data_IF_292648102731
#
_entry.id   IF_292648102731
#
_cell.length_a   1.000
_cell.length_b   1.000
_cell.length_c   1.000
_cell.angle_alpha   90.00
_cell.angle_beta   90.00
_cell.angle_gamma   90.00
#
_symmetry.space_group_name_H-M   'P 1'
#
loop_
_entity.id
_entity.type
_entity.pdbx_description
1 polymer ?
#
# COMPACT_ATOMS: atom_id res chain seq x y z
N UNK A 1 4.25 13.03 4.08
CA UNK A 1 3.84 12.33 3.07
C UNK A 1 3.01 12.54 2.22
N UNK A 2 2.62 12.10 0.58
CA UNK A 2 1.91 12.33 -0.13
C UNK A 2 0.53 10.65 0.06
N UNK A 3 -0.53 11.12 -0.19
CA UNK A 3 -1.48 10.63 -0.22
C UNK A 3 -2.33 10.36 -1.34
N UNK A 4 -2.31 9.07 -2.54
CA UNK A 4 -2.72 8.54 -3.76
C UNK A 4 -3.99 8.08 -3.24
N UNK A 5 -5.22 8.17 -3.17
CA UNK A 5 -6.35 7.87 -2.94
C UNK A 5 -8.00 7.73 -4.21
N UNK A 6 -8.80 7.32 -4.18
CA UNK A 6 -9.18 7.08 -4.93
C UNK A 6 -9.40 7.03 -6.85
N UNK A 7 -8.21 6.42 -6.86
CA UNK A 7 -7.74 6.65 -8.41
C UNK A 7 -6.73 5.33 -8.54
N UNK A 8 -6.91 5.26 -10.26
CA UNK A 8 -6.19 3.52 -10.27
C UNK A 8 -5.10 4.17 -11.06
N UNK A 9 -5.22 5.94 -11.34
CA UNK A 9 -4.63 6.42 -12.72
C UNK A 9 -3.32 7.38 -12.04
N UNK A 10 -2.17 7.03 -11.28
CA UNK A 10 -1.14 7.70 -10.53
C UNK A 10 0.15 6.86 -11.54
N UNK A 11 1.30 7.88 -11.45
CA UNK A 11 2.72 7.37 -11.70
C UNK A 11 3.66 8.33 -10.41
N UNK A 12 4.30 7.45 -10.12
CA UNK A 12 5.92 7.85 -9.07
C UNK A 12 6.83 8.50 -9.73
N UNK A 13 7.21 9.39 -9.41
CA UNK A 13 8.53 9.96 -9.46
C UNK A 13 9.67 9.18 -9.14
N UNK A 14 10.93 8.67 -9.09
CA UNK A 14 11.95 8.34 -9.06
C UNK A 14 11.50 6.57 -8.60
N UNK A 15 12.77 5.83 -7.91
CA UNK A 15 12.92 4.50 -7.82
C UNK A 15 12.02 4.85 -6.29
N UNK A 16 11.28 3.16 -6.04
CA UNK A 16 10.56 3.53 -4.54
C UNK A 16 11.21 1.80 -4.26
N UNK A 17 11.00 2.19 -3.11
CA UNK A 17 10.45 0.42 -1.93
C UNK A 17 8.94 0.81 -1.81
N UNK A 18 8.29 -0.39 -1.93
CA UNK A 18 6.78 -0.74 -1.95
C UNK A 18 6.73 -1.66 -0.82
N UNK A 19 5.99 -1.49 -0.09
CA UNK A 19 5.29 -2.70 0.59
C UNK A 19 3.61 -2.78 0.84
N UNK A 20 3.34 -3.53 0.22
CA UNK A 20 2.20 -4.14 -0.11
C UNK A 20 1.50 -5.20 1.01
N UNK A 21 0.20 -4.32 1.24
CA UNK A 21 -0.57 -4.98 2.46
C UNK A 21 -1.89 -4.87 2.51
N UNK A 22 -2.71 -5.68 3.61
CA UNK A 22 -3.71 -4.69 3.95
C UNK A 22 -4.06 -3.95 4.99
N UNK A 23 -2.97 -4.23 6.10
CA UNK A 23 -2.20 -3.73 7.10
C UNK A 23 -3.43 -3.37 8.07
N UNK A 24 -4.18 -3.98 8.48
CA UNK A 24 -5.43 -4.09 9.49
C UNK A 24 -4.61 -4.69 10.46
N UNK A 25 -4.89 -4.16 12.11
CA UNK A 25 -4.80 -4.55 13.33
C UNK A 25 -2.81 -4.44 13.22
N UNK A 26 -2.24 -3.84 12.42
CA UNK A 26 -0.87 -3.85 12.72
C UNK A 26 -0.10 -4.85 13.42
N UNK A 27 -0.48 -6.04 12.81
CA UNK A 27 0.37 -6.63 13.18
C UNK A 27 2.42 -7.32 13.09
N UNK A 28 2.50 -7.93 14.02
CA UNK A 28 4.65 -7.79 13.77
C UNK A 28 4.97 -8.16 12.59
N UNK A 29 4.11 -8.86 11.61
CA UNK A 29 4.19 -8.88 10.42
C UNK A 29 4.93 -7.89 9.50
N UNK A 30 3.70 -7.06 9.66
CA UNK A 30 3.79 -5.35 9.05
C UNK A 30 4.85 -4.75 9.46
N UNK A 31 5.11 -4.53 10.71
CA UNK A 31 6.02 -4.22 11.56
C UNK A 31 7.58 -4.53 10.51
N UNK A 32 7.67 -6.07 9.89
CA UNK A 32 8.68 -6.51 9.21
C UNK A 32 8.63 -5.80 7.91
N UNK A 33 7.80 -5.46 7.49
CA UNK A 33 7.32 -5.52 6.15
C UNK A 33 7.44 -3.61 5.96
N UNK A 34 7.29 -2.82 6.77
CA UNK A 34 7.70 -1.18 6.84
C UNK A 34 8.93 -1.24 7.50
N UNK A 35 10.10 -2.11 7.85
CA UNK A 35 11.31 -1.99 8.40
C UNK A 35 12.02 -1.83 7.10
N UNK A 36 11.73 -3.19 6.38
CA UNK A 36 12.50 -3.27 4.90
C UNK A 36 12.33 -1.87 4.21
N UNK A 37 10.90 -1.31 4.21
CA UNK A 37 10.55 -0.08 2.95
C UNK A 37 11.47 0.89 3.65
N UNK A 38 11.77 1.07 5.16
CA UNK A 38 12.22 2.39 5.74
C UNK A 38 13.81 2.07 5.72
N UNK A 39 14.23 0.82 5.74
CA UNK A 39 15.62 0.46 5.74
C UNK A 39 16.07 1.33 4.52
N UNK A 40 15.07 0.44 3.23
CA UNK A 40 15.62 0.70 1.94
C UNK A 40 15.32 2.66 1.04
N UNK A 41 14.83 3.24 2.36
CA UNK A 41 14.73 4.77 2.56
C UNK A 41 16.16 5.22 2.30
N UNK A 42 16.75 4.86 3.53
CA UNK A 42 18.31 5.01 3.90
C UNK A 42 19.08 5.33 3.08
N UNK A 43 18.72 4.33 1.76
CA UNK A 43 19.89 4.05 0.67
C UNK A 43 19.46 5.38 -0.72
N UNK A 44 18.60 5.94 -0.56
CA UNK A 44 17.73 6.98 -1.15
C UNK A 44 16.00 6.08 -1.89
N UNK A 45 15.75 5.16 -2.05
CA UNK A 45 14.52 4.54 -2.33
C UNK A 45 13.41 5.53 -1.45
N UNK A 46 12.09 6.06 -2.27
CA UNK A 46 11.11 6.13 -1.57
C UNK A 46 10.56 5.31 -1.20
N UNK A 47 10.33 5.46 0.14
CA UNK A 47 9.46 4.79 0.77
C UNK A 47 8.20 4.50 0.71
N UNK A 48 7.36 3.46 0.21
CA UNK A 48 5.77 3.28 -0.53
C UNK A 48 5.24 2.13 0.22
N UNK A 49 3.72 2.60 0.84
CA UNK A 49 2.78 1.69 1.14
C UNK A 49 1.53 1.49 0.07
N UNK A 50 1.38 0.39 -0.28
CA UNK A 50 0.33 0.32 -0.74
C UNK A 50 -1.01 -0.46 -0.39
N UNK A 51 -1.58 -0.08 0.27
CA UNK A 51 -2.55 -0.38 0.22
C UNK A 51 -4.51 -0.56 -0.13
N UNK A 52 -5.13 -1.12 -0.17
CA UNK A 52 -6.52 -1.51 -0.38
C UNK A 52 -7.70 -0.52 0.25
N UNK A 53 -8.38 0.06 -0.54
CA UNK A 53 -9.88 0.80 -0.28
C UNK A 53 -10.86 0.64 -0.97
N UNK A 54 -11.99 0.02 -0.50
CA UNK A 54 -11.80 -0.23 1.32
C UNK A 54 -11.43 -1.66 1.23
N UNK A 55 -11.18 -1.84 2.38
CA UNK A 55 -10.28 -2.98 2.56
C UNK A 55 -11.02 -4.32 1.83
N UNK A 56 -9.91 -5.66 1.65
CA UNK A 56 -10.55 -6.50 1.01
C UNK A 56 -12.03 -7.85 1.99
N UNK A 57 -12.24 -7.55 3.14
CA UNK A 57 -12.82 -8.26 4.16
C UNK A 57 -14.25 -7.21 4.09
N UNK A 58 -14.46 -6.21 4.04
CA UNK A 58 -15.22 -5.09 3.72
C UNK A 58 -15.91 -5.20 2.52
N UNK A 59 -14.93 -5.23 1.05
CA UNK A 59 -15.72 -5.20 0.30
C UNK A 59 -16.50 -6.78 -0.45
N UNK A 60 -16.02 -7.76 0.31
CA UNK A 60 -16.89 -9.07 -0.29
C UNK A 60 -17.69 -9.79 1.05
N UNK A 61 -17.60 -9.14 1.74
CA UNK A 61 -18.63 -9.17 3.06
C UNK A 61 -19.96 -8.27 2.97
N UNK A 62 -19.59 -7.37 2.35
CA UNK A 62 -20.85 -6.14 2.28
C UNK A 62 -20.64 -5.60 3.86
N UNK A 63 -20.25 -5.72 4.50
CA UNK A 63 -20.28 -5.31 5.44
C UNK A 63 -19.02 -4.62 6.82
N UNK A 64 -19.08 -4.04 7.48
CA UNK A 64 -18.15 -3.37 8.03
C UNK A 64 -17.93 -4.31 9.17
N UNK A 65 -16.68 -4.75 9.39
CA UNK A 65 -15.56 -5.52 10.29
C UNK A 65 -15.06 -5.30 11.33
N UNK A 66 -15.50 -5.64 12.55
CA UNK A 66 -14.66 -4.99 13.67
C UNK A 66 -13.57 -5.41 13.87
N UNK A 67 -12.78 -4.30 14.62
CA UNK A 67 -11.05 -4.40 14.86
C UNK A 67 -10.11 -4.14 13.42
N UNK A 68 -11.15 -3.91 12.53
CA UNK A 68 -9.99 -3.07 11.59
C UNK A 68 -9.56 -1.44 11.47
N UNK A 69 -8.45 -1.35 11.55
CA UNK A 69 -7.40 -0.19 11.93
C UNK A 69 -8.58 0.87 10.60
N UNK A 70 -8.84 2.16 11.11
CA UNK A 70 -9.83 2.70 10.12
C UNK A 70 -9.06 3.76 9.59
N UNK A 71 -8.83 4.52 8.25
CA UNK A 71 -8.44 5.09 7.11
C UNK A 71 -7.32 6.45 7.86
N UNK A 72 -7.93 6.96 8.83
CA UNK A 72 -7.55 8.08 9.40
C UNK A 72 -6.27 7.30 10.63
N UNK A 73 -6.42 6.54 11.39
CA UNK A 73 -5.68 5.53 12.10
C UNK A 73 -4.34 4.64 11.13
N UNK A 74 -4.77 4.54 9.99
CA UNK A 74 -3.21 4.17 8.94
C UNK A 74 -2.73 5.17 8.51
N UNK A 75 -3.30 6.46 8.06
CA UNK A 75 -2.39 7.76 7.68
C UNK A 75 -1.88 8.30 8.78
N UNK A 76 -2.22 8.27 9.91
CA UNK A 76 -1.38 8.65 11.33
C UNK A 76 -0.14 8.38 11.28
N UNK A 77 0.21 6.99 11.21
CA UNK A 77 0.53 5.92 11.65
C UNK A 77 1.47 5.88 10.53
N UNK A 78 1.76 6.17 9.42
CA UNK A 78 2.24 6.02 8.39
C UNK A 78 2.65 7.34 8.13
N UNK A 79 2.48 8.01 8.84
CA UNK A 79 3.27 9.52 8.59
C UNK A 79 4.20 9.65 9.91
N UNK A 80 3.87 9.24 10.92
CA UNK A 80 4.53 8.74 11.86
C UNK A 80 5.72 8.25 11.23
N UNK A 81 5.53 7.21 11.00
CA UNK A 81 7.08 6.29 11.26
C UNK A 81 7.73 6.55 9.82
N UNK A 82 7.71 7.42 8.61
CA UNK A 82 8.33 8.20 7.94
C UNK A 82 7.84 7.62 6.73
N UNK A 83 6.78 7.10 5.89
CA UNK A 83 6.29 6.99 4.72
C UNK A 83 5.94 7.56 4.03
N UNK A 84 6.86 7.80 2.58
CA UNK A 84 6.50 9.28 1.91
C UNK A 84 5.53 8.95 0.94
N UNK A 85 4.94 7.86 0.76
CA UNK A 85 3.79 7.74 -0.16
C UNK A 85 3.00 6.97 0.44
N UNK A 86 1.91 6.99 0.58
CA UNK A 86 0.91 6.21 0.71
C UNK A 86 -0.43 6.00 -0.34
N UNK A 87 -0.44 4.68 -1.03
CA UNK A 87 -0.98 4.70 -1.63
C UNK A 87 -2.61 3.72 -1.29
N UNK A 88 -3.67 4.44 -1.21
CA UNK A 88 -4.85 3.91 -1.04
C UNK A 88 -6.06 3.64 -2.21
N UNK A 89 -5.01 1.94 -2.84
CA UNK A 89 -5.63 1.79 -4.00
C UNK A 89 -7.39 1.52 -4.24
N UNK A 90 -8.30 2.17 -4.90
CA UNK A 90 -9.79 1.61 -5.21
C UNK A 90 -10.02 0.29 -5.01
N UNK A 91 -10.30 -0.36 -4.54
CA UNK A 91 -10.74 -1.92 -4.30
C UNK A 91 -12.23 -2.00 -5.08
N UNK A 92 -12.51 -2.71 -6.03
CA UNK A 92 -13.62 -2.98 -6.62
C UNK A 92 -13.45 -4.36 -7.44
N UNK A 93 -14.59 -4.88 -7.57
CA UNK A 93 -14.78 -6.03 -8.17
C UNK A 93 -13.56 -6.39 -9.60
N UNK A 94 -14.11 -4.96 -10.36
CA UNK A 94 -12.79 -4.87 -11.47
C UNK A 94 -11.78 -4.52 -11.35
N UNK A 95 -10.76 -4.37 -9.85
CA UNK A 95 -9.55 -4.03 -9.45
C UNK A 95 -9.34 -5.19 -8.87
N UNK A 96 -10.15 -6.01 -8.41
CA UNK A 96 -9.51 -7.19 -7.77
C UNK A 96 -9.76 -8.76 -8.98
N UNK A 97 -10.65 -8.08 -9.84
CA UNK A 97 -10.04 -9.27 -10.67
C UNK A 97 -8.64 -8.72 -12.05
N UNK A 98 -7.74 -7.93 -11.69
CA UNK A 98 -6.51 -8.05 -12.16
C UNK A 98 -5.49 -9.31 -11.87
N UNK A 99 -4.82 -9.48 -13.12
CA UNK A 99 -4.60 -10.63 -13.02
C UNK A 99 -2.94 -10.51 -12.22
N UNK A 100 -2.52 -11.32 -11.40
CA UNK A 100 -1.56 -11.14 -10.46
C UNK A 100 -0.18 -10.46 -11.86
N UNK A 101 0.25 -11.09 -12.91
CA UNK A 101 0.79 -10.54 -13.63
C UNK A 101 0.98 -9.11 -14.43
N UNK A 102 -0.64 -8.55 -14.41
CA UNK A 102 -0.60 -7.09 -15.04
C UNK A 102 -0.24 -6.12 -13.19
N UNK A 103 -1.19 -6.98 -12.64
CA UNK A 103 -0.52 -5.69 -11.18
C UNK A 103 0.54 -5.78 -10.77
N UNK A 104 1.51 -6.68 -11.01
CA UNK A 104 3.45 -6.33 -11.23
C UNK A 104 4.06 -5.78 -12.05
N UNK A 105 3.27 -6.03 -13.30
CA UNK A 105 3.63 -4.94 -14.88
C UNK A 105 3.84 -3.95 -14.71
N UNK A 106 2.16 -3.65 -14.61
CA UNK A 106 1.63 -1.92 -14.52
C UNK A 106 1.43 -0.99 -13.65
N UNK A 107 0.95 -2.13 -12.50
CA UNK A 107 1.22 -1.30 -11.08
C UNK A 107 2.29 -1.09 -10.29
N UNK A 108 3.14 -2.09 -9.81
CA UNK A 108 4.34 -2.03 -9.22
C UNK A 108 5.18 -1.74 -10.18
N UNK A 109 5.55 -2.35 -11.42
CA UNK A 109 7.25 -1.64 -12.04
C UNK A 109 6.57 -0.51 -12.48
N UNK A 110 5.52 0.13 -13.49
CA UNK A 110 5.44 1.01 -14.46
C UNK A 110 5.28 2.27 -13.28
N UNK A 111 4.12 1.95 -12.86
CA UNK A 111 3.23 3.35 -11.94
C UNK A 111 4.12 3.72 -10.62
N UNK A 112 4.46 2.73 -9.65
CA UNK A 112 5.00 2.39 -8.93
C UNK A 112 7.05 3.20 -8.81
N UNK A 113 7.16 2.38 -9.57
CA UNK A 113 8.69 1.99 -9.92
C UNK A 113 9.48 1.75 -9.05
N UNK A 114 8.69 0.40 -8.82
CA UNK A 114 9.50 -0.19 -7.11
C UNK A 114 10.81 -0.95 -7.92
N UNK A 115 11.44 -0.97 -6.89
CA UNK A 115 12.96 -1.44 -7.17
C UNK A 115 13.14 -2.57 -5.93
N UNK A 116 12.56 -2.11 -4.89
CA UNK A 116 12.07 -3.49 -3.86
C UNK A 116 10.62 -3.52 -3.74
N UNK A 117 10.16 -4.81 -3.30
CA UNK A 117 8.40 -5.22 -2.83
C UNK A 117 8.91 -6.37 -1.88
N UNK A 118 8.11 -5.93 -1.28
CA UNK A 118 7.91 -6.73 0.58
C UNK A 118 6.85 -6.31 0.73
N UNK A 119 5.70 -8.08 0.71
CA UNK A 119 4.45 -7.86 0.67
C UNK A 119 3.90 -9.57 1.87
N UNK A 120 3.02 -9.10 2.01
CA UNK A 120 2.50 -10.29 2.99
C UNK A 120 1.12 -9.98 3.70
#
# INVERSE_FOLDING_TARGET
MQIISGTTDFLLQGASAVAIGKFDGMHRGHKALLSEILEAKKRGLQAVVFTFDPPPAVLFSGKAVKGLTTREEKRRLFRQIGIDVLIEFPLTFQTAAISPEDFLRVIVQEQIGAKLVAAG
#
